data_IF_598371295793
#
_entry.id   IF_598371295793
#
_cell.length_a   1.000
_cell.length_b   1.000
_cell.length_c   1.000
_cell.angle_alpha   90.00
_cell.angle_beta   90.00
_cell.angle_gamma   90.00
#
_symmetry.space_group_name_H-M   'P 1'
#
loop_
_entity.id
_entity.type
_entity.pdbx_description
1 polymer ?
#
# COMPACT_ATOMS: atom_id res chain seq x y z
N UNK A 1 -20.11 -22.46 -15.70
CA UNK A 1 -18.78 -23.45 -15.54
C UNK A 1 -19.34 -24.51 -13.86
N UNK A 2 -18.01 -25.03 -13.97
CA UNK A 2 -17.92 -25.22 -12.31
C UNK A 2 -17.23 -25.03 -11.18
N UNK A 3 -16.56 -23.81 -11.25
CA UNK A 3 -15.76 -22.88 -10.57
C UNK A 3 -16.89 -21.74 -10.16
N UNK A 4 -17.59 -21.01 -10.80
CA UNK A 4 -18.70 -20.37 -10.40
C UNK A 4 -19.51 -20.62 -9.56
N UNK A 5 -19.89 -22.50 -9.71
CA UNK A 5 -21.23 -22.89 -8.96
C UNK A 5 -20.07 -23.61 -7.65
N UNK A 6 -19.32 -22.81 -7.08
CA UNK A 6 -18.62 -23.53 -5.84
C UNK A 6 -18.29 -24.73 -6.23
N UNK A 7 -18.43 -26.00 -6.99
CA UNK A 7 -17.52 -27.00 -7.53
C UNK A 7 -16.26 -27.14 -7.81
N UNK A 8 -15.27 -26.42 -7.19
CA UNK A 8 -13.91 -26.11 -7.15
C UNK A 8 -12.92 -27.58 -7.62
N UNK A 9 -13.42 -28.72 -6.61
CA UNK A 9 -12.51 -29.66 -6.98
C UNK A 9 -12.99 -30.63 -8.27
N UNK A 10 -14.15 -30.36 -8.69
CA UNK A 10 -14.67 -30.67 -10.17
C UNK A 10 -13.79 -30.03 -11.47
N UNK A 11 -13.96 -28.44 -10.51
CA UNK A 11 -13.11 -28.17 -12.12
C UNK A 11 -11.81 -28.21 -12.20
N UNK A 12 -11.15 -28.27 -10.59
CA UNK A 12 -9.75 -28.37 -10.72
C UNK A 12 -9.67 -29.63 -11.67
N UNK A 13 -10.07 -30.91 -11.36
CA UNK A 13 -9.82 -32.25 -12.03
C UNK A 13 -10.04 -32.19 -13.82
N UNK A 14 -11.34 -31.14 -14.01
CA UNK A 14 -11.61 -30.90 -15.30
C UNK A 14 -10.53 -30.23 -16.07
N UNK A 15 -9.69 -29.46 -15.46
CA UNK A 15 -8.54 -28.50 -15.76
C UNK A 15 -7.20 -29.04 -15.69
N UNK A 16 -6.90 -29.90 -14.59
CA UNK A 16 -5.96 -31.24 -14.73
C UNK A 16 -5.74 -32.33 -15.83
N UNK A 17 -6.94 -32.42 -16.15
CA UNK A 17 -7.75 -33.34 -17.56
C UNK A 17 -7.17 -32.87 -18.71
N UNK A 18 -7.71 -31.52 -18.84
CA UNK A 18 -7.30 -30.62 -19.80
C UNK A 18 -5.48 -30.19 -20.17
N UNK A 19 -5.83 -30.07 -19.37
CA UNK A 19 -3.83 -30.05 -19.24
C UNK A 19 -2.85 -31.59 -19.40
N UNK A 20 -3.50 -32.40 -18.66
CA UNK A 20 -2.89 -33.63 -19.64
C UNK A 20 -3.07 -34.40 -20.54
N UNK A 21 -4.25 -33.56 -21.16
CA UNK A 21 -4.50 -34.13 -22.85
C UNK A 21 -3.44 -33.83 -23.71
N UNK A 22 -3.58 -31.98 -23.17
CA UNK A 22 -3.05 -30.88 -24.75
C UNK A 22 -2.49 -30.00 -22.88
N UNK A 23 -1.26 -29.62 -22.82
CA UNK A 23 -0.60 -28.87 -22.30
C UNK A 23 -0.37 -27.34 -23.05
N UNK A 24 -0.76 -27.34 -24.16
CA UNK A 24 -0.01 -26.30 -24.99
C UNK A 24 -1.45 -24.47 -24.95
N UNK A 25 -2.46 -24.57 -24.14
CA UNK A 25 -3.22 -24.02 -23.86
C UNK A 25 -3.37 -23.32 -22.80
N UNK A 26 -3.00 -22.22 -22.86
CA UNK A 26 -2.76 -21.14 -21.42
C UNK A 26 -3.73 -21.15 -20.50
N UNK A 27 -5.21 -21.16 -20.71
CA UNK A 27 -6.15 -21.38 -20.31
C UNK A 27 -6.11 -22.00 -19.21
N UNK A 28 -6.41 -23.01 -19.14
CA UNK A 28 -6.45 -24.39 -18.00
C UNK A 28 -5.38 -24.07 -17.15
N UNK A 29 -4.30 -23.62 -17.43
CA UNK A 29 -2.95 -23.36 -16.88
C UNK A 29 -3.24 -21.97 -16.08
N UNK A 30 -3.88 -21.16 -16.39
CA UNK A 30 -4.29 -19.76 -15.31
C UNK A 30 -4.99 -20.19 -14.71
N UNK A 31 -6.18 -21.01 -15.02
CA UNK A 31 -7.19 -21.51 -13.84
C UNK A 31 -7.42 -22.51 -12.63
N UNK A 32 -6.02 -23.07 -13.41
CA UNK A 32 -5.59 -23.94 -12.23
C UNK A 32 -4.72 -22.71 -11.24
N UNK A 33 -3.47 -22.23 -11.59
CA UNK A 33 -3.03 -21.17 -10.80
C UNK A 33 -4.24 -20.42 -9.40
N UNK A 34 -5.18 -20.11 -10.25
CA UNK A 34 -5.85 -19.34 -9.01
C UNK A 34 -6.66 -20.54 -8.05
N UNK A 35 -7.42 -21.62 -8.80
CA UNK A 35 -7.42 -22.66 -8.18
C UNK A 35 -6.49 -23.24 -6.97
N UNK A 36 -5.44 -23.40 -7.11
CA UNK A 36 -4.30 -23.71 -6.66
C UNK A 36 -3.87 -23.26 -5.64
N UNK A 37 -4.00 -21.57 -5.55
CA UNK A 37 -3.71 -20.24 -4.54
C UNK A 37 -4.86 -20.65 -4.00
N UNK A 38 -6.12 -20.08 -4.13
CA UNK A 38 -7.42 -19.54 -3.14
C UNK A 38 -8.14 -21.21 -2.75
N UNK A 39 -8.32 -22.04 -3.15
CA UNK A 39 -8.94 -23.54 -2.75
C UNK A 39 -7.79 -24.60 -1.86
N UNK A 40 -6.44 -24.72 -2.36
CA UNK A 40 -6.17 -25.91 -2.24
C UNK A 40 -4.73 -25.44 -1.61
N UNK A 41 -4.47 -24.05 -1.04
CA UNK A 41 -3.16 -23.25 -0.52
C UNK A 41 -1.78 -23.50 -1.11
N UNK A 42 -2.22 -24.42 -2.44
CA UNK A 42 -1.04 -24.82 -3.08
C UNK A 42 0.02 -23.99 -3.53
N UNK A 43 0.76 -23.48 -2.83
CA UNK A 43 1.40 -21.83 -3.63
C UNK A 43 2.55 -22.36 -4.85
N UNK A 44 3.01 -23.20 -4.51
CA UNK A 44 4.51 -23.95 -5.80
C UNK A 44 3.69 -24.57 -7.17
N UNK A 45 2.56 -24.90 -6.71
CA UNK A 45 1.80 -25.29 -8.42
C UNK A 45 1.21 -24.22 -8.71
N UNK A 46 0.12 -23.70 -7.53
CA UNK A 46 -0.15 -21.96 -8.13
C UNK A 46 1.02 -21.04 -8.75
N UNK A 47 1.72 -21.10 -8.85
CA UNK A 47 2.82 -20.56 -9.55
C UNK A 47 3.36 -20.91 -10.70
N UNK A 48 4.21 -22.31 -10.56
CA UNK A 48 4.17 -22.98 -11.81
C UNK A 48 3.60 -22.89 -12.92
N UNK A 49 1.91 -23.29 -12.59
CA UNK A 49 0.64 -22.82 -13.69
C UNK A 49 0.54 -21.78 -13.86
N UNK A 50 0.22 -20.63 -13.53
CA UNK A 50 0.46 -19.03 -13.85
C UNK A 50 1.26 -19.08 -15.18
N UNK A 51 3.24 -19.48 -14.35
CA UNK A 51 4.30 -19.29 -14.99
C UNK A 51 4.36 -19.93 -16.60
N UNK A 52 3.86 -21.06 -16.72
CA UNK A 52 3.52 -21.92 -17.56
C UNK A 52 2.39 -20.78 -18.40
N UNK A 53 1.22 -20.23 -17.87
CA UNK A 53 0.17 -19.88 -18.63
C UNK A 53 0.73 -18.41 -19.40
N UNK A 54 1.57 -17.72 -18.70
CA UNK A 54 1.92 -16.91 -19.37
C UNK A 54 3.39 -17.10 -20.60
N UNK A 55 4.04 -18.20 -20.33
CA UNK A 55 5.12 -18.90 -21.08
C UNK A 55 4.92 -19.46 -22.66
N UNK A 56 3.05 -19.99 -22.64
CA UNK A 56 2.47 -20.73 -23.60
C UNK A 56 1.69 -18.95 -24.49
N UNK A 57 1.86 -17.60 -24.31
CA UNK A 57 1.59 -16.24 -24.50
C UNK A 57 2.10 -15.35 -23.84
N UNK A 58 2.76 -15.10 -24.08
CA UNK A 58 4.12 -13.83 -23.76
C UNK A 58 2.95 -12.36 -23.97
N UNK A 59 2.03 -12.37 -24.67
CA UNK A 59 1.74 -11.32 -24.97
C UNK A 59 0.28 -10.83 -24.30
N UNK A 60 0.25 -11.64 -23.59
CA UNK A 60 -1.10 -11.83 -22.38
C UNK A 60 -1.12 -10.89 -20.90
N UNK A 61 -1.19 -9.53 -21.14
CA UNK A 61 -1.17 -8.55 -20.05
C UNK A 61 -1.98 -8.96 -19.39
N UNK A 62 -2.94 -9.54 -19.08
CA UNK A 62 -3.77 -9.75 -18.09
C UNK A 62 -2.86 -10.70 -17.29
N UNK A 63 -2.25 -12.09 -17.87
CA UNK A 63 -1.78 -12.94 -17.34
C UNK A 63 -0.23 -12.90 -16.74
N UNK A 64 -0.14 -11.40 -17.19
CA UNK A 64 1.40 -11.19 -16.44
C UNK A 64 0.96 -10.48 -15.34
N UNK A 65 0.00 -9.57 -15.42
CA UNK A 65 -0.14 -9.05 -14.08
C UNK A 65 -0.92 -9.48 -13.10
N UNK A 66 -1.41 -10.41 -13.62
CA UNK A 66 -2.08 -12.16 -12.71
C UNK A 66 -0.81 -12.54 -11.71
N UNK A 67 -0.03 -12.89 -12.42
CA UNK A 67 1.40 -13.37 -12.26
C UNK A 67 2.13 -12.57 -11.55
N UNK A 68 2.97 -11.15 -11.80
CA UNK A 68 2.86 -10.41 -10.75
C UNK A 68 2.39 -10.07 -9.12
N UNK A 69 0.69 -10.15 -9.33
CA UNK A 69 0.25 -10.20 -8.02
C UNK A 69 0.81 -11.24 -7.21
N UNK A 70 1.04 -12.86 -7.84
CA UNK A 70 1.24 -13.93 -7.38
C UNK A 70 2.41 -13.94 -6.64
N UNK A 71 3.74 -12.80 -6.73
CA UNK A 71 5.16 -12.88 -6.69
C UNK A 71 4.42 -11.53 -5.47
N UNK A 72 4.05 -10.71 -5.32
CA UNK A 72 3.60 -9.91 -4.26
C UNK A 72 3.10 -10.91 -3.80
N UNK A 73 2.41 -11.44 -3.63
CA UNK A 73 1.96 -12.57 -2.15
C UNK A 73 2.86 -13.40 -1.65
N UNK A 74 3.35 -13.94 -2.62
CA UNK A 74 4.33 -14.91 -2.37
C UNK A 74 5.69 -14.27 -1.58
N UNK A 75 5.79 -13.00 -1.55
CA UNK A 75 7.20 -12.09 -0.72
C UNK A 75 8.32 -12.08 -1.75
N UNK A 76 7.89 -12.31 -2.86
CA UNK A 76 9.68 -11.92 -4.04
C UNK A 76 9.52 -10.90 -3.90
N UNK A 77 11.10 -10.71 -3.92
CA UNK A 77 11.60 -9.21 -4.05
C UNK A 77 11.16 -8.21 -4.59
N UNK A 78 10.98 -7.14 -4.45
CA UNK A 78 11.06 -6.07 -5.51
C UNK A 78 11.64 -5.65 -6.70
N UNK A 79 13.06 -5.80 -6.35
CA UNK A 79 13.78 -5.58 -7.35
C UNK A 79 13.42 -6.78 -8.15
N UNK A 80 13.26 -7.86 -8.14
CA UNK A 80 12.96 -8.97 -8.95
C UNK A 80 11.87 -9.17 -9.95
N UNK A 81 10.41 -8.09 -9.12
CA UNK A 81 9.29 -8.05 -9.69
C UNK A 81 9.43 -6.72 -11.02
N UNK A 82 10.15 -5.90 -10.47
CA UNK A 82 10.65 -4.52 -11.15
C UNK A 82 11.41 -5.18 -12.12
N UNK A 83 12.55 -5.67 -12.34
CA UNK A 83 13.29 -6.28 -13.55
C UNK A 83 12.55 -7.08 -14.18
N UNK A 84 11.58 -8.09 -14.14
CA UNK A 84 10.48 -9.05 -14.83
C UNK A 84 9.67 -7.67 -15.59
N UNK A 85 8.84 -6.53 -14.65
CA UNK A 85 8.36 -5.51 -15.87
C UNK A 85 9.18 -4.90 -16.48
N UNK A 86 10.11 -4.67 -16.49
CA UNK A 86 11.33 -4.18 -17.04
C UNK A 86 11.43 -4.61 -18.74
N UNK A 87 11.32 -6.17 -18.42
CA UNK A 87 11.62 -7.01 -19.71
C UNK A 87 10.42 -7.15 -20.45
N UNK A 88 9.39 -6.35 -19.90
CA UNK A 88 7.90 -6.70 -20.51
C UNK A 88 7.30 -5.07 -20.57
N UNK A 89 7.78 -4.46 -20.64
CA UNK A 89 7.36 -2.81 -20.97
C UNK A 89 6.14 -2.95 -21.51
N UNK A 90 6.26 -3.11 -22.94
CA UNK A 90 4.93 -3.39 -23.75
C UNK A 90 4.00 -3.89 -22.55
N UNK A 91 4.03 -4.69 -22.37
CA UNK A 91 2.67 -5.19 -21.50
C UNK A 91 2.37 -4.67 -20.23
N UNK A 92 3.16 -3.69 -19.84
CA UNK A 92 3.02 -3.05 -18.60
C UNK A 92 2.43 -1.93 -19.38
N UNK A 93 2.62 -1.22 -20.48
CA UNK A 93 2.14 -0.15 -20.86
C UNK A 93 0.36 -0.22 -21.25
N UNK A 94 0.16 -1.27 -21.55
CA UNK A 94 -1.15 -1.64 -22.22
C UNK A 94 -2.29 -1.49 -20.75
N UNK A 95 -2.41 -1.40 -19.77
CA UNK A 95 -3.45 -1.65 -18.45
C UNK A 95 -2.83 -0.57 -17.39
N UNK A 96 -3.39 0.39 -17.17
CA UNK A 96 -3.57 1.00 -15.76
C UNK A 96 -3.28 0.23 -14.82
N UNK A 97 -3.58 -0.88 -14.16
CA UNK A 97 -3.50 -1.60 -13.08
C UNK A 97 -2.10 -2.18 -13.12
N UNK A 98 -1.46 -2.98 -14.07
CA UNK A 98 -0.23 -3.02 -14.02
C UNK A 98 0.73 -1.93 -14.04
N UNK A 99 0.50 -0.94 -14.96
CA UNK A 99 1.19 -0.04 -14.52
C UNK A 99 1.32 1.32 -12.71
N UNK A 100 0.44 1.16 -12.45
CA UNK A 100 0.34 1.47 -10.91
C UNK A 100 1.32 0.29 -9.87
N UNK A 101 1.33 -1.06 -10.75
CA UNK A 101 2.23 -1.79 -9.82
C UNK A 101 3.49 -1.31 -9.64
N UNK A 102 3.74 -1.18 -11.24
CA UNK A 102 5.25 -0.81 -12.15
C UNK A 102 5.33 0.82 -10.86
N UNK A 103 4.86 1.08 -10.67
CA UNK A 103 4.67 2.89 -10.10
C UNK A 103 5.41 2.32 -8.70
N UNK A 104 4.45 1.75 -8.43
CA UNK A 104 4.63 1.35 -6.52
C UNK A 104 5.63 0.66 -6.40
N UNK A 105 6.30 -0.43 -7.47
CA UNK A 105 7.49 -0.73 -7.16
C UNK A 105 8.83 -0.11 -7.38
N UNK A 106 8.79 1.29 -8.19
CA UNK A 106 9.45 2.28 -8.01
C UNK A 106 9.61 3.19 -6.26
N UNK A 107 8.47 3.12 -6.00
CA UNK A 107 8.40 3.63 -4.74
C UNK A 107 8.57 2.99 -3.53
N UNK A 108 8.11 1.42 -3.90
CA UNK A 108 9.24 0.82 -2.72
C UNK A 108 10.54 0.71 -2.37
N UNK A 109 11.06 0.77 -3.71
CA UNK A 109 12.00 0.97 -3.91
C UNK A 109 13.31 2.13 -3.81
N UNK A 110 12.40 3.24 -3.03
CA UNK A 110 12.77 4.58 -3.12
C UNK A 110 13.34 5.37 -4.37
N UNK A 111 12.84 4.99 -5.23
CA UNK A 111 12.69 5.91 -6.67
C UNK A 111 12.10 6.56 -6.89
N UNK A 112 11.40 7.70 -5.87
CA UNK A 112 10.27 8.45 -5.80
C UNK A 112 10.60 9.62 -6.87
N UNK A 113 11.27 9.67 -7.88
CA UNK A 113 11.42 10.78 -8.83
C UNK A 113 10.81 9.88 -10.03
N UNK A 114 11.53 8.75 -10.02
CA UNK A 114 10.73 7.80 -11.05
C UNK A 114 9.85 7.72 -11.25
N UNK A 115 8.96 7.36 -9.78
CA UNK A 115 7.75 7.06 -9.62
C UNK A 115 6.65 8.35 -10.10
N UNK A 116 7.21 9.59 -9.66
CA UNK A 116 6.34 10.68 -9.65
C UNK A 116 5.98 10.55 -11.27
N UNK A 117 7.73 10.67 -11.88
CA UNK A 117 7.67 10.68 -13.22
C UNK A 117 7.00 10.11 -14.32
N UNK A 118 6.50 8.89 -13.80
CA UNK A 118 5.93 7.46 -14.77
C UNK A 118 4.73 8.12 -14.37
N UNK A 119 4.02 8.66 -13.09
CA UNK A 119 2.90 8.70 -13.03
C UNK A 119 2.21 10.14 -13.64
N UNK A 120 3.29 11.36 -13.82
CA UNK A 120 3.31 12.21 -14.69
C UNK A 120 2.91 12.63 -15.89
N UNK A 121 3.33 11.23 -16.24
CA UNK A 121 3.92 11.57 -17.83
C UNK A 121 2.31 10.13 -18.62
N UNK A 122 1.34 9.90 -17.56
CA UNK A 122 0.80 8.82 -17.78
C UNK A 122 -0.73 9.09 -17.76
N UNK A 123 -1.67 9.33 -18.70
CA UNK A 123 -3.18 9.29 -18.63
C UNK A 123 -3.79 8.13 -17.83
N UNK A 124 -4.03 8.09 -16.63
CA UNK A 124 -4.73 7.24 -16.03
C UNK A 124 -6.39 6.82 -16.77
N UNK A 125 -6.80 5.87 -16.45
CA UNK A 125 -8.42 5.51 -16.92
C UNK A 125 -9.14 5.01 -15.59
N UNK A 126 -9.88 5.44 -14.72
CA UNK A 126 -10.66 4.82 -13.70
C UNK A 126 -11.03 3.05 -14.21
N UNK A 127 -10.86 2.60 -13.08
CA UNK A 127 -10.87 0.85 -13.44
C UNK A 127 -11.55 0.62 -11.65
N UNK A 128 -12.22 -0.66 -11.77
CA UNK A 128 -13.01 -1.42 -10.92
C UNK A 128 -11.59 -1.84 -10.02
N UNK A 129 -11.95 -1.04 -8.44
CA UNK A 129 -10.80 -1.27 -7.77
C UNK A 129 -9.16 -0.60 -7.92
N UNK A 130 -9.49 0.38 -8.66
CA UNK A 130 -8.45 1.29 -8.66
C UNK A 130 -8.66 2.82 -7.92
N UNK A 131 -9.59 2.59 -6.99
CA UNK A 131 -9.96 3.94 -6.85
C UNK A 131 -8.70 4.55 -5.33
N UNK A 132 -8.39 5.47 -5.43
CA UNK A 132 -7.76 6.06 -4.80
C UNK A 132 -6.34 5.42 -4.67
N UNK A 133 -5.73 4.71 -5.93
CA UNK A 133 -4.84 4.10 -5.70
C UNK A 133 -3.52 4.55 -6.35
N UNK A 134 -3.78 5.09 -7.63
CA UNK A 134 -3.26 6.11 -8.06
C UNK A 134 -2.60 7.52 -7.20
N UNK A 135 -3.52 8.14 -6.81
CA UNK A 135 -3.25 9.09 -5.73
C UNK A 135 -2.35 9.02 -4.57
N UNK A 136 -2.65 7.83 -4.26
CA UNK A 136 -1.96 7.24 -2.79
C UNK A 136 -0.34 7.47 -3.21
N UNK A 137 -0.10 6.76 -4.28
CA UNK A 137 1.48 6.90 -4.82
C UNK A 137 2.02 7.90 -5.74
N UNK A 138 1.52 8.76 -6.11
CA UNK A 138 1.57 10.41 -6.16
C UNK A 138 1.78 11.20 -5.13
N UNK A 139 0.69 10.87 -3.69
CA UNK A 139 1.46 11.58 -2.84
C UNK A 139 2.20 11.23 -1.94
N UNK A 140 2.29 9.62 -1.80
CA UNK A 140 3.16 9.03 -1.04
C UNK A 140 4.98 9.58 -1.79
N UNK A 141 4.42 9.50 -3.41
CA UNK A 141 6.22 9.85 -3.80
C UNK A 141 6.65 11.29 -3.23
N UNK A 142 6.05 12.45 -3.57
CA UNK A 142 5.78 13.72 -3.22
C UNK A 142 6.23 13.95 -1.79
N UNK A 143 5.98 13.48 -0.63
CA UNK A 143 5.73 12.98 1.01
C UNK A 143 6.93 12.57 0.98
N UNK A 144 7.59 11.62 0.51
CA UNK A 144 9.48 11.25 0.49
C UNK A 144 10.19 12.25 0.22
N UNK A 145 10.33 12.49 -0.97
CA UNK A 145 10.73 13.45 -1.82
C UNK A 145 11.08 14.46 -0.75
N UNK A 146 9.89 15.31 -0.11
CA UNK A 146 9.69 16.55 0.73
C UNK A 146 10.80 16.31 2.03
N UNK A 147 10.32 14.65 2.79
CA UNK A 147 11.16 14.32 3.94
C UNK A 147 12.72 14.20 3.38
N UNK A 148 13.30 13.83 2.58
CA UNK A 148 14.60 13.75 1.37
C UNK A 148 14.87 15.18 1.90
N UNK A 149 14.69 16.31 1.06
CA UNK A 149 14.89 17.68 1.30
C UNK A 149 14.78 18.60 2.36
N UNK A 150 13.90 18.07 3.01
CA UNK A 150 13.81 18.37 4.89
C UNK A 150 15.44 18.71 5.48
N UNK A 151 15.81 16.91 4.79
CA UNK A 151 17.12 16.27 5.87
C UNK A 151 18.26 17.00 5.35
N UNK A 152 17.84 17.53 3.96
CA UNK A 152 18.86 18.43 3.36
C UNK A 152 18.82 19.82 3.80
N UNK A 153 17.75 20.06 4.17
CA UNK A 153 17.33 21.90 4.85
C UNK A 153 17.08 22.62 3.26
N UNK A 154 16.98 22.01 2.44
CA UNK A 154 16.26 22.44 1.49
C UNK A 154 14.35 22.83 1.56
N UNK A 155 14.39 23.88 2.36
CA UNK A 155 13.14 23.77 2.90
C UNK A 155 11.93 24.44 2.22
N UNK A 156 12.68 25.40 0.89
CA UNK A 156 11.03 25.98 0.00
C UNK A 156 10.93 24.88 -0.82
N UNK A 157 11.99 23.96 -1.17
CA UNK A 157 11.68 22.89 -2.10
C UNK A 157 10.33 21.62 -1.38
N UNK A 158 11.11 21.47 -0.20
CA UNK A 158 10.36 20.69 0.41
C UNK A 158 8.56 21.19 0.53
N UNK A 159 8.60 22.62 0.74
CA UNK A 159 7.44 23.25 0.76
C UNK A 159 6.38 22.90 -0.57
N UNK A 160 7.27 23.35 -1.82
CA UNK A 160 6.65 22.57 -3.54
C UNK A 160 5.94 21.67 -3.51
N UNK A 161 6.59 20.95 -2.69
CA UNK A 161 6.08 18.82 -2.81
C UNK A 161 4.98 19.03 -2.24
N UNK A 162 5.30 19.27 -1.45
CA UNK A 162 3.73 19.11 0.06
C UNK A 162 2.58 20.22 -0.60
N UNK A 163 2.82 20.86 -1.12
CA UNK A 163 1.32 21.63 -1.33
C UNK A 163 1.14 20.73 -2.69
N UNK A 164 1.72 20.66 -3.80
CA UNK A 164 2.07 19.88 -4.54
C UNK A 164 1.02 18.62 -4.40
N UNK A 165 1.23 17.97 -3.30
CA UNK A 165 0.56 16.71 -2.94
C UNK A 165 -0.78 16.95 -2.52
N UNK A 166 -1.26 18.24 -1.90
CA UNK A 166 -1.95 18.33 -1.96
C UNK A 166 -3.61 18.53 -3.14
N UNK A 167 -2.60 18.74 -4.46
CA UNK A 167 -3.31 18.76 -5.66
C UNK A 167 -3.25 17.59 -6.70
N UNK A 168 -4.23 16.95 -7.02
CA UNK A 168 -4.02 15.72 -8.11
C UNK A 168 -4.20 16.56 -9.66
N UNK A 169 -3.37 15.97 -10.15
CA UNK A 169 -2.94 16.64 -11.44
C UNK A 169 -4.25 16.12 -12.06
N UNK A 170 -4.74 16.51 -13.62
CA UNK A 170 -5.66 15.83 -14.72
C UNK A 170 -5.87 14.49 -14.92
N UNK A 171 -4.49 14.12 -15.20
CA UNK A 171 -4.14 13.16 -15.65
C UNK A 171 -4.12 11.67 -14.63
N UNK A 172 -4.08 12.23 -13.35
CA UNK A 172 -4.60 10.91 -12.61
C UNK A 172 -5.74 10.54 -12.57
N UNK A 173 -6.82 11.54 -13.37
CA UNK A 173 -8.44 11.28 -13.57
C UNK A 173 -9.29 10.88 -12.59
N UNK A 174 -8.70 10.83 -11.02
CA UNK A 174 -9.84 11.37 -9.81
C UNK A 174 -9.74 12.35 -9.09
N UNK A 175 -10.35 12.55 -8.48
CA UNK A 175 -10.74 13.99 -7.67
C UNK A 175 -10.83 13.54 -6.26
N UNK A 176 -10.07 14.40 -5.33
CA UNK A 176 -10.06 13.75 -3.94
C UNK A 176 -11.37 14.05 -3.51
N UNK A 177 -11.55 13.08 -2.78
CA UNK A 177 -13.09 13.03 -1.55
C UNK A 177 -12.71 14.45 -0.71
N UNK A 178 -14.23 14.90 -0.53
CA UNK A 178 -14.23 15.87 0.23
C UNK A 178 -14.06 15.34 1.78
N UNK A 179 -13.12 16.05 2.64
CA UNK A 179 -12.66 15.44 4.31
C UNK A 179 -11.82 14.41 4.29
N UNK A 180 -11.08 14.25 3.18
CA UNK A 180 -9.62 13.24 2.60
C UNK A 180 -8.76 14.27 3.56
N UNK A 181 -8.27 12.98 5.05
CA UNK A 181 -7.57 13.51 5.88
C UNK A 181 -5.83 13.75 5.76
N UNK A 182 -4.93 14.59 5.65
CA UNK A 182 -3.91 14.84 4.76
C UNK A 182 -2.79 15.42 6.10
N UNK A 183 -3.17 14.80 7.47
CA UNK A 183 -2.59 15.00 8.28
C UNK A 183 -0.66 15.07 8.19
N UNK A 184 -0.52 14.08 7.66
CA UNK A 184 0.97 13.92 7.51
C UNK A 184 1.59 15.03 6.45
N UNK A 185 1.25 15.53 5.28
CA UNK A 185 1.48 16.85 4.66
C UNK A 185 1.56 17.77 5.16
N UNK A 186 0.53 18.12 5.97
CA UNK A 186 0.37 19.31 6.72
C UNK A 186 1.79 19.25 7.81
N UNK A 187 1.49 17.90 8.46
CA UNK A 187 3.02 18.09 9.84
C UNK A 187 3.93 18.39 9.05
N UNK A 188 4.45 17.59 7.86
CA UNK A 188 5.82 17.83 6.99
C UNK A 188 5.84 19.70 6.49
N UNK A 189 4.45 20.16 6.48
CA UNK A 189 4.38 21.66 5.99
C UNK A 189 4.98 22.13 7.03
N UNK A 190 4.39 21.99 8.08
CA UNK A 190 4.91 22.82 9.52
C UNK A 190 6.60 22.49 9.85
N UNK A 191 6.66 21.39 9.28
CA UNK A 191 8.50 21.20 9.31
C UNK A 191 9.37 21.88 8.65
N UNK A 192 8.86 21.90 7.49
CA UNK A 192 9.44 22.76 6.20
C UNK A 192 9.17 24.63 6.91
N UNK A 193 8.31 25.02 7.23
CA UNK A 193 8.02 26.06 7.53
C UNK A 193 8.79 26.83 9.05
N UNK A 194 8.83 25.68 9.82
CA UNK A 194 10.16 25.88 10.95
C UNK A 194 11.17 26.53 10.55
N UNK A 195 11.49 25.53 9.63
CA UNK A 195 13.47 25.38 9.29
C UNK A 195 13.57 26.89 8.02
N UNK A 196 12.36 27.09 7.39
CA UNK A 196 12.18 28.60 7.31
C UNK A 196 12.08 30.04 7.55
N UNK A 197 12.15 29.69 9.24
CA UNK A 197 11.76 30.53 10.12
C UNK A 197 10.49 31.15 10.18
N UNK A 198 9.47 30.71 9.58
CA UNK A 198 7.66 30.96 9.13
C UNK A 198 7.17 30.33 10.26
N UNK A 199 7.21 30.70 11.64
CA UNK A 199 6.34 30.69 12.40
C UNK A 199 4.86 30.98 12.72
N UNK A 200 4.14 31.69 12.12
CA UNK A 200 3.09 31.50 11.58
C UNK A 200 2.40 30.40 10.85
N UNK A 201 3.14 30.19 9.96
CA UNK A 201 2.80 29.37 9.01
C UNK A 201 2.83 27.53 9.10
N UNK A 202 3.87 27.67 9.91
CA UNK A 202 4.62 26.19 10.97
C UNK A 202 3.30 26.07 11.65
N UNK A 203 2.58 27.18 12.75
CA UNK A 203 2.00 26.72 13.87
C UNK A 203 0.49 26.42 13.13
N UNK A 204 0.09 27.22 12.01
CA UNK A 204 -1.19 26.92 11.31
C UNK A 204 -1.07 25.19 10.39
N UNK A 205 -0.12 25.48 9.93
CA UNK A 205 0.07 23.47 9.69
C UNK A 205 0.23 22.57 10.65
N UNK A 206 0.86 22.81 11.53
CA UNK A 206 0.79 22.18 12.65
C UNK A 206 -0.88 21.95 13.52
N UNK A 207 -1.68 22.81 13.36
CA UNK A 207 -2.88 23.23 13.80
C UNK A 207 -3.98 22.48 12.95
N UNK A 208 -3.37 22.24 11.58
CA UNK A 208 -4.46 21.37 10.60
C UNK A 208 -4.40 20.07 11.05
N UNK A 209 -2.82 19.64 10.80
CA UNK A 209 -1.99 18.39 11.20
C UNK A 209 -2.55 17.67 12.53
N UNK A 210 -2.89 18.79 13.00
CA UNK A 210 -3.68 17.74 14.76
C UNK A 210 -5.26 17.38 14.41
N UNK A 211 -5.73 17.91 13.43
CA UNK A 211 -7.17 17.69 12.83
C UNK A 211 -7.71 16.48 12.58
N UNK A 212 -8.49 15.92 12.81
CA UNK A 212 -9.53 15.18 12.03
C UNK A 212 -9.76 13.95 12.63
N UNK A 213 -10.40 12.61 11.95
CA UNK A 213 -10.59 11.36 12.85
C UNK A 213 -9.70 11.00 13.73
N UNK A 214 -9.68 10.62 14.78
CA UNK A 214 -8.50 10.67 16.07
C UNK A 214 -8.84 9.14 16.35
N UNK A 215 -10.13 8.05 16.19
CA UNK A 215 -10.22 6.70 16.50
C UNK A 215 -9.38 5.74 15.23
N UNK A 216 -8.61 4.77 15.83
CA UNK A 216 -8.13 3.76 15.04
C UNK A 216 -9.66 2.96 14.21
N UNK A 217 -9.22 3.03 13.25
CA UNK A 217 -10.07 2.09 12.08
C UNK A 217 -9.55 0.31 11.49
N UNK A 218 -10.32 -0.44 11.21
CA UNK A 218 -10.09 -1.28 10.54
C UNK A 218 -9.27 -0.94 9.14
N UNK A 219 -8.16 -1.99 8.21
CA UNK A 219 -8.14 -1.62 7.07
C UNK A 219 -8.81 -2.55 6.39
N UNK A 220 -10.40 -2.13 6.37
CA UNK A 220 -11.08 -3.16 5.39
C UNK A 220 -11.44 -2.75 4.08
N UNK A 221 -11.69 -1.65 3.98
CA UNK A 221 -12.17 -0.70 3.15
C UNK A 221 -11.63 0.08 2.29
N UNK A 222 -11.22 0.80 1.29
CA UNK A 222 -10.42 1.33 0.63
C UNK A 222 -10.41 2.76 0.72
N UNK A 223 -11.40 3.47 1.24
CA UNK A 223 -11.91 4.61 2.28
C UNK A 223 -11.71 4.73 3.65
N UNK A 224 -11.06 3.51 4.61
CA UNK A 224 -10.38 3.70 5.73
C UNK A 224 -9.42 4.59 5.79
N UNK A 225 -9.40 5.44 6.79
CA UNK A 225 -8.49 5.98 6.96
C UNK A 225 -7.08 5.47 7.52
N UNK A 226 -5.97 5.51 6.77
CA UNK A 226 -5.04 4.78 6.96
C UNK A 226 -4.50 5.29 8.55
N UNK A 227 -3.64 4.01 9.41
CA UNK A 227 -3.02 4.55 11.15
C UNK A 227 -2.34 5.69 10.81
N UNK A 228 -1.70 5.97 10.16
CA UNK A 228 -0.76 6.51 10.04
C UNK A 228 -1.25 8.23 10.43
N UNK A 229 -2.31 8.74 9.79
CA UNK A 229 -2.73 10.13 9.71
C UNK A 229 -2.80 10.22 11.74
N UNK A 230 -3.36 9.60 12.56
CA UNK A 230 -3.02 9.62 13.66
C UNK A 230 -2.24 9.82 14.56
N UNK A 231 -1.12 9.01 13.83
CA UNK A 231 0.54 9.13 14.12
C UNK A 231 0.80 10.56 13.85
N UNK A 232 0.40 11.23 13.06
CA UNK A 232 0.87 12.91 12.33
C UNK A 232 0.30 13.50 13.08
N UNK A 233 -1.17 13.48 13.48
CA UNK A 233 -1.68 14.70 14.80
C UNK A 233 -1.34 14.44 15.92
N UNK A 234 -0.69 13.03 16.36
CA UNK A 234 -0.27 13.02 17.81
C UNK A 234 1.51 13.87 17.47
N UNK A 235 1.66 13.68 16.58
CA UNK A 235 3.25 14.43 16.13
C UNK A 235 2.90 15.77 16.03
N UNK A 236 2.05 16.20 15.32
CA UNK A 236 2.20 17.89 15.45
C UNK A 236 1.38 18.29 16.94
N UNK A 237 0.31 17.87 17.61
CA UNK A 237 0.33 18.02 18.90
C UNK A 237 1.35 18.53 19.85
N UNK A 238 2.41 17.37 19.33
CA UNK A 238 3.75 17.65 20.32
C UNK A 238 4.19 18.69 20.26
N UNK A 239 4.19 19.12 18.67
CA UNK A 239 4.71 20.50 18.30
C UNK A 239 4.16 21.77 18.83
N UNK A 240 3.25 21.48 18.76
CA UNK A 240 2.52 22.90 19.64
C UNK A 240 2.68 23.04 20.86
N UNK A 241 2.87 21.77 21.78
CA UNK A 241 3.06 21.69 23.20
C UNK A 241 2.16 20.59 23.73
N UNK A 242 1.25 20.04 23.21
CA UNK A 242 0.16 19.62 23.91
C UNK A 242 -0.07 18.13 23.93
N UNK A 243 1.26 17.79 24.85
CA UNK A 243 1.94 16.35 25.04
C UNK A 243 0.88 15.26 25.29
N UNK A 244 -0.36 15.69 26.53
CA UNK A 244 -1.01 15.15 27.49
C UNK A 244 -2.27 14.41 25.83
N UNK A 245 -2.30 15.17 24.76
CA UNK A 245 -3.25 14.71 23.51
C UNK A 245 -2.50 14.34 22.40
N UNK A 246 -1.22 14.10 22.19
CA UNK A 246 -0.13 13.62 21.68
C UNK A 246 -0.37 12.23 22.37
N UNK A 247 0.30 12.07 23.43
CA UNK A 247 0.47 11.01 24.12
C UNK A 247 -1.12 10.02 23.97
N UNK A 248 -1.91 10.72 24.06
CA UNK A 248 -3.78 10.33 23.70
C UNK A 248 -3.58 9.44 22.07
N UNK A 249 -3.17 10.24 20.86
CA UNK A 249 -2.96 9.53 19.93
C UNK A 249 -2.34 8.37 19.78
N UNK A 250 -1.25 8.14 20.46
CA UNK A 250 -0.17 7.11 20.12
C UNK A 250 -0.64 5.68 20.94
N UNK A 251 -1.28 6.03 22.78
CA UNK A 251 -1.65 5.15 22.89
C UNK A 251 -3.16 4.26 21.94
N UNK A 252 -3.97 5.45 21.47
CA UNK A 252 -5.05 4.57 20.70
C UNK A 252 -4.67 3.71 19.74
N UNK A 253 -3.79 4.13 19.14
CA UNK A 253 -3.33 2.90 18.07
C UNK A 253 -3.02 1.69 18.92
N UNK A 254 -2.05 1.85 20.05
CA UNK A 254 -1.17 0.25 20.88
C UNK A 254 -2.52 -0.21 21.35
N UNK A 255 -3.33 0.24 21.99
CA UNK A 255 -4.79 -0.11 22.43
C UNK A 255 -5.62 -0.73 21.31
N UNK A 256 -5.75 -0.35 20.16
CA UNK A 256 -6.27 -0.94 19.02
C UNK A 256 -5.37 -2.26 18.45
N UNK A 257 -4.43 -1.82 18.49
CA UNK A 257 -3.47 -3.27 17.57
C UNK A 257 -3.35 -4.30 19.02
N UNK A 258 -3.04 -4.10 20.22
CA UNK A 258 -2.97 -4.97 21.06
C UNK A 258 -5.03 -6.03 21.31
N UNK A 259 -5.62 -4.96 20.82
CA UNK A 259 -7.08 -5.74 21.05
C UNK A 259 -7.66 -6.64 19.66
N UNK A 260 -7.25 -5.82 19.08
CA UNK A 260 -7.58 -6.29 17.94
C UNK A 260 -6.68 -7.83 16.77
N UNK A 261 -5.16 -7.94 17.67
CA UNK A 261 -4.68 -8.34 16.61
C UNK A 261 -4.78 -10.14 16.31
N UNK A 262 -6.15 -10.71 17.21
CA UNK A 262 -6.57 -11.49 17.72
C UNK A 262 -7.29 -12.30 17.10
N UNK A 263 -8.45 -11.09 16.59
CA UNK A 263 -9.42 -11.36 16.05
C UNK A 263 -9.94 -11.67 14.97
N UNK A 264 -10.43 -12.94 14.40
CA UNK A 264 -10.83 -13.49 13.49
C UNK A 264 -11.48 -12.60 12.89
N UNK A 265 -11.26 -12.20 11.63
CA UNK A 265 -12.09 -11.13 10.63
C UNK A 265 -12.84 -12.22 9.22
N UNK A 266 -13.92 -11.51 8.69
CA UNK A 266 -14.23 -11.98 7.84
C UNK A 266 -15.27 -10.63 7.24
N UNK A 267 -15.36 -10.50 5.84
CA UNK A 267 -16.16 -9.81 5.17
C UNK A 267 -17.70 -9.89 5.25
N UNK A 268 -18.43 -8.93 5.22
CA UNK A 268 -19.54 -8.73 5.61
C UNK A 268 -20.63 -9.09 4.37
N UNK A 269 -21.34 -10.05 4.21
CA UNK A 269 -22.36 -10.60 3.19
C UNK A 269 -22.68 -8.91 2.45
N UNK A 270 -22.83 -7.86 2.90
CA UNK A 270 -23.38 -6.75 2.62
C UNK A 270 -22.17 -5.99 2.14
N UNK A 271 -21.12 -6.49 2.73
CA UNK A 271 -19.74 -5.38 1.82
C UNK A 271 -19.87 -4.81 0.37
N UNK A 272 -19.97 -4.12 -0.32
CA UNK A 272 -20.01 -3.30 -1.22
C UNK A 272 -18.35 -2.01 -1.61
N UNK A 273 -18.27 -1.94 -0.75
CA UNK A 273 -16.34 -0.80 -1.05
C UNK A 273 -15.48 -2.17 -0.70
N UNK A 274 -15.21 -3.08 -0.63
CA UNK A 274 -14.08 -4.10 -0.76
C UNK A 274 -12.94 -3.28 -1.45
N UNK A 275 -11.71 -3.30 -1.24
CA UNK A 275 -10.55 -2.34 -1.97
C UNK A 275 -10.26 -2.90 -4.02
N UNK A 276 -10.29 -4.28 -3.49
CA UNK A 276 -9.79 -4.97 -4.34
C UNK A 276 -11.32 -6.12 -5.31
N UNK A 277 -10.93 -5.89 -6.45
CA UNK A 277 -11.38 -7.20 -7.14
C UNK A 277 -9.70 -7.92 -7.39
N UNK A 278 -9.50 -9.13 -6.57
CA UNK A 278 -8.34 -9.64 -5.91
C UNK A 278 -8.82 -11.09 -6.90
N UNK A 279 -8.23 -11.64 -8.25
CA UNK A 279 -8.24 -12.70 -8.66
C UNK A 279 -7.67 -13.91 -7.79
N UNK A 280 -6.75 -13.52 -6.43
CA UNK A 280 -6.47 -14.31 -5.27
C UNK A 280 -6.92 -14.13 -4.10
N UNK A 281 -7.38 -15.13 -3.46
CA UNK A 281 -8.07 -14.91 -1.96
C UNK A 281 -7.14 -14.17 -1.09
N UNK A 282 -7.42 -13.20 -0.27
CA UNK A 282 -7.07 -12.40 0.98
C UNK A 282 -7.03 -13.74 2.14
N UNK A 283 -5.54 -13.54 2.87
CA UNK A 283 -5.87 -14.52 4.21
C UNK A 283 -5.75 -12.83 5.16
N UNK A 284 -7.49 -12.75 5.50
CA UNK A 284 -7.80 -11.36 6.07
C UNK A 284 -7.66 -11.13 7.98
N UNK A 285 -7.08 -12.75 8.32
CA UNK A 285 -6.55 -12.57 9.46
C UNK A 285 -5.27 -12.47 9.64
N UNK A 286 -4.50 -12.54 8.75
CA UNK A 286 -2.96 -12.63 8.22
C UNK A 286 -3.09 -10.71 7.87
N UNK A 287 -4.06 -9.88 7.32
CA UNK A 287 -3.88 -8.50 6.84
C UNK A 287 -4.15 -7.48 8.01
N UNK A 288 -5.16 -8.65 8.94
CA UNK A 288 -5.47 -7.57 10.38
C UNK A 288 -4.30 -8.09 11.08
N UNK A 289 -3.29 -9.41 11.74
CA UNK A 289 -2.12 -8.96 12.24
C UNK A 289 -1.41 -7.80 11.32
N UNK A 290 -0.60 -7.62 10.20
CA UNK A 290 -0.05 -6.67 9.60
C UNK A 290 -0.54 -5.41 9.99
N UNK A 291 -1.95 -5.01 9.98
CA UNK A 291 -2.71 -3.77 10.43
C UNK A 291 -2.29 -3.58 11.84
N UNK A 292 -2.30 -4.53 12.36
CA UNK A 292 -2.43 -4.35 14.29
C UNK A 292 -0.72 -4.10 14.23
N UNK A 293 0.05 -4.99 14.17
CA UNK A 293 1.50 -4.79 14.30
C UNK A 293 2.14 -3.29 13.48
N UNK A 294 1.73 -2.58 12.22
CA UNK A 294 2.16 -1.52 11.96
C UNK A 294 1.22 -0.30 12.86
N UNK A 295 -0.13 -0.46 13.26
CA UNK A 295 -0.56 0.70 14.08
C UNK A 295 0.09 0.31 15.38
N UNK A 296 0.56 -0.80 16.35
CA UNK A 296 1.64 -0.75 17.56
C UNK A 296 2.78 0.27 17.29
N UNK A 297 3.47 -0.45 15.92
CA UNK A 297 4.88 0.31 15.63
C UNK A 297 4.69 1.76 15.67
N UNK A 298 3.72 2.80 15.05
CA UNK A 298 3.57 3.94 14.94
C UNK A 298 3.15 4.45 16.53
N UNK A 299 2.74 3.62 17.25
CA UNK A 299 2.30 4.44 18.62
C UNK A 299 3.27 4.39 19.55
N UNK A 300 4.17 3.09 19.25
CA UNK A 300 5.87 3.09 20.13
C UNK A 300 5.89 3.98 19.88
N UNK A 301 6.45 4.00 18.03
CA UNK A 301 7.60 5.82 17.47
C UNK A 301 7.10 6.75 17.99
N UNK A 302 5.67 7.10 18.09
CA UNK A 302 5.15 8.38 18.54
C UNK A 302 5.65 8.48 20.29
N UNK A 303 5.88 7.07 21.25
CA UNK A 303 5.92 7.53 22.12
C UNK A 303 7.47 7.73 22.65
N UNK A 304 8.11 7.39 21.82
CA UNK A 304 9.57 7.24 21.86
C UNK A 304 10.19 5.97 22.18
N UNK A 305 9.56 5.12 22.14
CA UNK A 305 9.67 3.69 22.21
C UNK A 305 10.13 2.69 20.93
N UNK A 306 11.28 3.41 20.44
CA UNK A 306 11.73 3.12 19.35
C UNK A 306 12.11 1.19 19.56
N UNK A 307 12.59 1.01 20.26
CA UNK A 307 12.67 -0.23 20.14
C UNK A 307 11.62 -1.30 20.27
N UNK A 308 10.54 -1.20 20.96
CA UNK A 308 9.12 -1.56 21.01
C UNK A 308 8.69 -1.34 19.39
N UNK A 309 8.80 0.04 19.00
CA UNK A 309 8.48 0.35 17.06
C UNK A 309 8.88 -0.16 15.96
N UNK A 310 10.52 -0.55 16.12
CA UNK A 310 11.01 -1.68 15.55
C UNK A 310 10.73 -2.94 15.36
N UNK A 311 10.23 -3.28 16.36
CA UNK A 311 9.89 -4.33 16.65
C UNK A 311 8.94 -5.34 16.15
N UNK A 312 7.60 -4.21 16.11
CA UNK A 312 6.66 -4.45 15.67
C UNK A 312 6.11 -3.88 14.02
N UNK A 313 7.13 -3.12 13.49
CA UNK A 313 7.17 -2.33 12.05
C UNK A 313 7.91 -3.68 11.56
N UNK A 314 9.07 -4.29 11.83
CA UNK A 314 10.03 -5.49 11.24
C UNK A 314 8.64 -6.69 11.74
N UNK A 315 7.93 -6.49 12.28
CA UNK A 315 7.16 -8.49 12.34
C UNK A 315 6.03 -7.60 11.18
N UNK A 316 5.38 -6.85 10.75
CA UNK A 316 4.58 -6.26 9.70
C UNK A 316 5.51 -6.35 8.53
N UNK A 317 6.64 -6.03 8.37
CA UNK A 317 7.28 -6.10 6.90
C UNK A 317 7.77 -7.92 6.77
N UNK A 318 7.94 -8.65 7.73
CA UNK A 318 8.32 -9.89 7.30
C UNK A 318 6.92 -11.03 7.36
N UNK A 319 5.64 -10.37 7.68
CA UNK A 319 4.26 -10.61 7.37
C UNK A 319 4.11 -10.04 5.35
N UNK A 320 4.51 -9.05 5.73
CA UNK A 320 4.09 -8.34 3.88
C UNK A 320 5.38 -7.25 3.67
N UNK A 321 6.52 -8.26 2.54
CA UNK A 321 7.35 -7.49 2.93
C UNK A 321 7.51 -5.99 1.58
N UNK A 322 6.51 -5.65 1.10
CA UNK A 322 5.91 -4.63 0.46
C UNK A 322 5.46 -3.59 1.11
N UNK A 323 4.62 -3.35 2.22
CA UNK A 323 4.53 -2.40 2.92
C UNK A 323 5.22 -1.45 3.27
N UNK A 324 4.75 -0.41 2.10
CA UNK A 324 5.05 1.03 2.50
C UNK A 324 5.29 1.57 3.75
N UNK A 325 3.62 1.78 4.56
CA UNK A 325 3.90 2.47 5.70
C UNK A 325 5.05 1.74 6.75
N UNK A 326 5.24 0.84 6.44
CA UNK A 326 6.06 0.10 8.06
C UNK A 326 7.30 0.14 7.51
N UNK A 327 7.98 0.13 6.21
CA UNK A 327 8.98 0.17 6.23
C UNK A 327 9.70 1.98 6.08
N UNK A 328 8.53 3.05 5.79
CA UNK A 328 8.80 4.32 5.66
C UNK A 328 8.82 5.08 6.92
N UNK A 329 8.15 3.94 8.20
CA UNK A 329 8.24 4.20 9.84
C UNK A 329 9.35 3.77 10.80
N UNK A 330 10.15 2.59 9.87
CA UNK A 330 11.04 1.93 10.15
C UNK A 330 12.12 2.92 9.99
N UNK A 331 12.69 3.37 8.87
CA UNK A 331 13.26 4.43 8.84
C UNK A 331 13.80 5.38 10.24
N UNK A 332 12.16 6.19 10.55
CA UNK A 332 12.11 6.83 11.20
C UNK A 332 12.98 6.64 12.88
N UNK A 333 12.69 5.19 13.43
CA UNK A 333 13.07 4.51 14.11
C UNK A 333 14.75 4.30 14.39
N UNK A 334 15.37 4.56 13.08
CA UNK A 334 16.80 4.53 12.73
C UNK A 334 17.73 6.26 12.91
N UNK A 335 16.71 7.12 11.93
CA UNK A 335 17.17 8.07 11.86
C UNK A 335 16.93 8.81 13.60
N UNK A 336 18.84 9.35 14.24
CA UNK A 336 18.86 9.91 15.30
C UNK A 336 18.29 11.45 15.13
N UNK A 337 16.69 11.65 15.54
CA UNK A 337 16.34 12.65 15.61
C UNK A 337 17.01 13.46 16.52
#
# INVERSE_FOLDING_TARGET
>A
MLYDKKRYQEAIGSWEASVALDDSFATPHRNLALAYYNKNQDHDKALASLQKAFSLNTADARVFYELDQLYKKLGHAAVDRLKAMEEHMELVELRDDLYLEYVTLHNTLDRYEDAMALILKRHFHPWEGGEGKVPTQYVFARVEIAKRLLQENRYEEAVNQLLAAKQYPLNINEGKLTGAQENNIDYYLGCAYEGLDRSEEAETSFLRASEGLDEPTGAMYYNDQPPHMIFYQGAALRRLGRELEARSRFNKLIDYGEKHIFESQSIDYFAVSLPDFLVFDEDLDRRNEIHCHYMMGLGHLGLGERQEAEQHLKQALKLEPHHQGAAQHLELCEASI
#
